data_IF_782218220253
#
_entry.id   IF_782218220253
#
_cell.length_a   1.000
_cell.length_b   1.000
_cell.length_c   1.000
_cell.angle_alpha   90.00
_cell.angle_beta   90.00
_cell.angle_gamma   90.00
#
_symmetry.space_group_name_H-M   'P 1'
#
loop_
_entity.id
_entity.type
_entity.pdbx_description
1 polymer ?
#
# COMPACT_ATOMS: atom_id res chain seq x y z
N UNK A 1 24.91 -6.89 -19.07
CA UNK A 1 24.48 -5.87 -18.72
C UNK A 1 23.24 -5.65 -17.95
N UNK A 2 21.96 -6.47 -18.25
CA UNK A 2 20.72 -6.73 -17.48
C UNK A 2 20.92 -6.46 -15.88
N UNK A 3 21.47 -7.23 -15.82
CA UNK A 3 21.91 -7.80 -14.48
C UNK A 3 22.23 -6.87 -13.13
N UNK A 4 23.38 -5.70 -13.99
CA UNK A 4 23.44 -4.89 -13.25
C UNK A 4 22.71 -3.78 -12.43
N UNK A 5 21.61 -3.62 -13.54
CA UNK A 5 21.38 -2.02 -13.03
C UNK A 5 19.86 -2.93 -11.96
N UNK A 6 19.40 -3.88 -12.29
CA UNK A 6 18.67 -4.74 -11.31
C UNK A 6 18.99 -4.98 -10.04
N UNK A 7 20.54 -4.88 -9.87
CA UNK A 7 21.50 -5.12 -8.62
C UNK A 7 21.17 -3.35 -7.84
N UNK A 8 21.63 -2.58 -8.40
CA UNK A 8 21.93 -1.54 -8.37
C UNK A 8 20.13 -0.60 -7.93
N UNK A 9 19.30 -1.06 -8.75
CA UNK A 9 17.94 -0.39 -7.92
C UNK A 9 17.22 -1.55 -6.79
N UNK A 10 17.77 -2.67 -6.41
CA UNK A 10 17.77 -3.58 -5.14
C UNK A 10 18.27 -2.37 -3.78
N UNK A 11 19.34 -1.84 -3.66
CA UNK A 11 19.96 -1.26 -2.66
C UNK A 11 18.65 0.02 -2.50
N UNK A 12 18.11 0.64 -3.29
CA UNK A 12 17.17 1.73 -2.97
C UNK A 12 15.97 0.90 -2.68
N UNK A 13 15.28 -0.22 -3.10
CA UNK A 13 13.94 -0.71 -2.21
C UNK A 13 14.90 -0.92 -1.23
N UNK A 14 15.53 -1.60 -0.98
CA UNK A 14 15.94 -1.87 0.37
C UNK A 14 16.41 -1.18 2.02
N UNK A 15 16.81 0.12 1.17
CA UNK A 15 16.94 1.26 1.99
C UNK A 15 15.37 1.87 2.38
N UNK A 16 14.54 1.58 1.64
CA UNK A 16 13.46 1.94 2.06
C UNK A 16 12.32 0.36 2.05
N UNK A 17 12.85 -0.31 3.05
CA UNK A 17 11.99 -1.72 3.09
C UNK A 17 10.77 -1.47 4.10
N UNK A 18 11.17 -0.04 5.20
CA UNK A 18 10.42 -0.09 6.17
C UNK A 18 8.82 0.16 5.78
N UNK A 19 9.67 1.18 4.76
CA UNK A 19 7.93 1.63 4.56
C UNK A 19 7.06 1.03 3.48
N UNK A 20 7.58 -0.46 2.66
CA UNK A 20 7.07 -1.25 1.99
C UNK A 20 6.55 -2.53 2.84
N UNK A 21 6.92 -2.21 4.21
CA UNK A 21 6.79 -3.84 5.11
C UNK A 21 5.21 -3.08 6.05
N UNK A 22 5.46 -1.66 6.46
CA UNK A 22 4.58 -1.08 7.04
C UNK A 22 3.05 -1.46 6.20
N UNK A 23 3.63 -1.13 5.21
CA UNK A 23 2.20 -1.32 3.96
C UNK A 23 1.97 -2.08 3.47
N UNK A 24 2.77 -3.81 3.20
CA UNK A 24 2.82 -4.68 3.45
C UNK A 24 1.64 -5.32 4.89
N UNK A 25 1.95 -4.94 6.44
CA UNK A 25 1.37 -4.92 7.46
C UNK A 25 -0.04 -4.53 7.44
N UNK A 26 -0.38 -3.53 6.85
CA UNK A 26 -1.66 -2.34 6.53
C UNK A 26 -2.57 -3.21 5.50
N UNK A 27 -1.78 -3.94 4.33
CA UNK A 27 -2.73 -4.88 3.48
C UNK A 27 -3.30 -5.87 4.16
N UNK A 28 -2.45 -6.60 5.00
CA UNK A 28 -2.78 -7.44 5.78
C UNK A 28 -3.93 -7.37 6.55
N UNK A 29 -4.39 -6.17 7.30
CA UNK A 29 -5.31 -5.88 8.30
C UNK A 29 -6.20 -5.44 7.22
N UNK A 30 -5.97 -5.06 6.41
CA UNK A 30 -7.17 -4.51 5.11
C UNK A 30 -8.17 -5.69 4.80
N UNK A 31 -6.90 -6.50 4.48
CA UNK A 31 -7.86 -7.91 3.73
C UNK A 31 -8.72 -8.67 4.87
N UNK A 32 -7.59 -8.98 6.50
CA UNK A 32 -8.56 -9.40 7.19
C UNK A 32 -10.00 -8.58 7.83
N UNK A 33 -9.94 -7.76 7.76
CA UNK A 33 -11.27 -6.81 8.24
C UNK A 33 -12.07 -7.36 7.25
N UNK A 34 -12.36 -6.97 5.60
CA UNK A 34 -12.72 -6.96 4.40
C UNK A 34 -13.10 -9.00 4.75
N UNK A 35 -12.54 -9.69 5.37
CA UNK A 35 -12.57 -11.19 5.30
C UNK A 35 -13.38 -11.41 6.62
N UNK A 36 -13.31 -10.68 7.95
CA UNK A 36 -14.59 -11.06 8.71
C UNK A 36 -16.03 -10.61 8.63
N UNK A 37 -16.00 -9.32 7.30
CA UNK A 37 -17.67 -8.94 6.75
C UNK A 37 -18.30 -10.40 6.59
N UNK A 38 -18.13 -11.51 5.93
CA UNK A 38 -18.92 -12.52 5.48
C UNK A 38 -19.26 -13.14 6.72
N UNK A 39 -18.11 -13.18 7.47
CA UNK A 39 -18.24 -14.14 8.61
C UNK A 39 -19.15 -13.21 9.92
N UNK A 40 -19.02 -12.15 9.53
CA UNK A 40 -19.73 -11.69 10.94
C UNK A 40 -21.30 -11.83 9.99
N UNK A 41 -21.87 -11.68 8.64
CA UNK A 41 -23.11 -11.78 8.26
C UNK A 41 -23.61 -13.64 8.36
N UNK A 42 -22.47 -14.48 8.45
CA UNK A 42 -22.91 -15.64 8.52
C UNK A 42 -24.39 -15.80 9.87
N UNK A 43 -23.71 -15.36 10.73
CA UNK A 43 -24.19 -16.11 12.57
C UNK A 43 -25.74 -14.85 12.29
N UNK A 44 -26.00 -14.09 11.90
CA UNK A 44 -27.26 -13.14 12.26
C UNK A 44 -28.30 -13.56 11.12
N UNK A 45 -27.67 -13.84 9.94
CA UNK A 45 -29.03 -14.70 8.99
C UNK A 45 -29.49 -16.08 9.32
N UNK A 46 -28.25 -16.63 9.91
CA UNK A 46 -29.09 -18.18 10.31
C UNK A 46 -30.20 -17.75 11.38
N UNK A 47 -29.33 -16.89 12.62
CA UNK A 47 -30.31 -16.56 13.67
C UNK A 47 -31.74 -16.05 13.19
N UNK A 48 -31.81 -15.17 12.57
CA UNK A 48 -32.80 -14.76 11.58
C UNK A 48 -34.05 -14.96 11.10
N UNK A 49 -33.15 -16.54 10.87
CA UNK A 49 -34.81 -17.54 10.14
C UNK A 49 -35.04 -18.13 11.03
N UNK A 50 -34.94 -18.54 12.72
CA UNK A 50 -35.04 -18.98 13.77
C UNK A 50 -35.70 -18.07 14.37
N UNK A 51 -35.84 -16.76 14.20
CA UNK A 51 -36.83 -15.68 14.89
C UNK A 51 -35.60 -14.74 16.25
N UNK A 52 -35.34 -13.41 15.48
CA UNK A 52 -34.82 -12.76 16.30
C UNK A 52 -34.73 -11.61 16.88
N UNK A 53 -34.32 -11.10 17.98
CA UNK A 53 -35.09 -9.97 18.52
C UNK A 53 -34.04 -8.44 17.71
N UNK A 54 -34.35 -7.29 17.43
CA UNK A 54 -34.00 -6.48 16.70
C UNK A 54 -32.70 -6.21 17.81
N UNK A 55 -32.27 -6.07 18.63
CA UNK A 55 -31.11 -5.41 19.49
C UNK A 55 -29.73 -6.34 19.01
N UNK A 56 -29.93 -7.65 18.54
CA UNK A 56 -29.07 -8.84 18.24
C UNK A 56 -28.45 -8.46 16.80
N UNK A 57 -29.62 -8.04 15.93
CA UNK A 57 -29.31 -7.70 15.02
C UNK A 57 -28.54 -6.20 14.33
N UNK A 58 -28.78 -5.03 15.44
CA UNK A 58 -28.03 -3.71 15.22
C UNK A 58 -26.91 -4.27 16.11
N UNK A 59 -26.29 -5.23 16.54
CA UNK A 59 -24.67 -5.43 16.99
C UNK A 59 -24.17 -5.67 16.08
N UNK A 60 -24.51 -6.70 15.59
CA UNK A 60 -23.91 -7.06 14.47
C UNK A 60 -24.06 -6.45 13.22
N UNK A 61 -25.05 -5.38 12.43
CA UNK A 61 -25.12 -4.38 11.97
C UNK A 61 -23.38 -3.59 12.22
N UNK A 62 -23.69 -2.75 13.14
CA UNK A 62 -22.48 -2.18 14.03
C UNK A 62 -21.22 -3.01 13.99
N UNK A 63 -20.84 -3.91 14.00
CA UNK A 63 -19.68 -5.01 14.04
C UNK A 63 -19.28 -5.13 12.13
N UNK A 64 -20.03 -5.34 11.40
CA UNK A 64 -20.11 -5.18 10.06
C UNK A 64 -19.74 -3.68 9.57
N UNK A 65 -19.95 -2.59 10.24
CA UNK A 65 -19.75 -1.64 9.80
C UNK A 65 -18.59 -0.59 10.32
N UNK A 66 -17.87 -1.25 11.37
CA UNK A 66 -16.66 -0.77 12.31
C UNK A 66 -15.78 -1.59 11.07
N UNK A 67 -16.09 -2.96 10.65
CA UNK A 67 -15.16 -3.93 10.08
C UNK A 67 -14.76 -3.05 8.35
N UNK A 68 -16.18 -2.65 8.07
CA UNK A 68 -15.68 -1.81 6.61
C UNK A 68 -14.93 -0.55 6.72
N UNK A 69 -15.32 0.11 7.61
CA UNK A 69 -14.75 1.25 8.19
C UNK A 69 -12.91 1.05 8.24
N UNK A 70 -12.81 0.61 9.15
CA UNK A 70 -11.18 -0.45 9.61
C UNK A 70 -10.88 -0.54 8.20
N UNK A 71 -11.41 -1.71 7.27
CA UNK A 71 -10.76 -2.12 6.11
C UNK A 71 -10.55 -1.02 5.36
N UNK A 72 -11.25 -0.05 5.44
CA UNK A 72 -11.22 0.80 4.41
C UNK A 72 -10.26 1.83 4.91
N UNK A 73 -9.99 2.46 6.16
CA UNK A 73 -8.93 3.23 6.96
C UNK A 73 -7.32 2.47 6.42
N UNK A 74 -7.49 1.17 6.40
CA UNK A 74 -6.18 0.11 6.81
C UNK A 74 -5.98 0.49 4.85
N UNK A 75 -6.79 0.09 4.07
CA UNK A 75 -6.16 0.38 2.99
C UNK A 75 -6.12 1.79 2.40
N UNK A 76 -6.31 2.58 2.79
CA UNK A 76 -6.15 4.18 2.88
C UNK A 76 -4.63 4.40 3.24
N UNK A 77 -4.33 4.08 4.65
CA UNK A 77 -2.73 3.68 5.09
C UNK A 77 -2.13 3.17 4.22
N UNK A 78 -2.08 1.84 3.70
CA UNK A 78 -1.53 1.28 2.97
C UNK A 78 -1.14 2.02 1.59
N UNK A 79 -2.07 2.52 1.10
CA UNK A 79 -1.97 3.03 -0.05
C UNK A 79 -0.62 4.76 -0.15
N UNK A 80 -1.19 5.32 0.95
CA UNK A 80 -0.50 6.47 1.74
C UNK A 80 1.19 5.89 1.76
N UNK A 81 1.11 5.22 2.69
CA UNK A 81 2.50 4.25 3.01
C UNK A 81 3.65 3.91 1.42
N UNK A 82 2.61 2.75 0.51
CA UNK A 82 3.41 2.73 -0.48
C UNK A 82 3.96 4.05 -1.46
N UNK A 83 2.70 4.77 -1.90
CA UNK A 83 2.60 5.36 -2.64
C UNK A 83 4.33 6.87 -2.30
N UNK A 84 3.51 7.85 -0.99
CA UNK A 84 4.89 7.72 -0.54
C UNK A 84 6.13 7.65 -0.36
N UNK A 85 6.46 5.85 -0.40
CA UNK A 85 7.81 5.49 -0.41
C UNK A 85 8.29 5.47 -1.79
N UNK A 86 7.08 4.98 -3.24
CA UNK A 86 7.62 5.24 -4.36
C UNK A 86 8.24 6.31 -4.85
N UNK A 87 7.82 7.81 -4.43
CA UNK A 87 7.61 9.04 -4.58
C UNK A 87 9.30 9.21 -4.11
N UNK A 88 9.55 8.88 -2.73
CA UNK A 88 10.55 9.16 -2.41
C UNK A 88 12.36 8.33 -3.03
N UNK A 89 11.58 7.48 -3.35
CA UNK A 89 12.61 6.77 -4.31
C UNK A 89 13.00 7.38 -5.40
N UNK A 90 11.70 7.79 -6.53
CA UNK A 90 11.56 8.30 -7.77
C UNK A 90 12.69 9.90 -7.36
N UNK A 91 12.44 10.60 -6.70
CA UNK A 91 13.04 11.77 -6.39
C UNK A 91 14.52 11.63 -6.24
N UNK A 92 14.86 10.41 -5.17
CA UNK A 92 16.52 9.97 -5.13
C UNK A 92 17.14 9.80 -6.20
N UNK A 93 16.57 9.24 -6.98
CA UNK A 93 17.22 8.22 -7.97
C UNK A 93 17.10 9.51 -9.14
N UNK A 94 16.16 10.70 -9.62
CA UNK A 94 16.42 11.79 -10.24
C UNK A 94 17.48 12.81 -9.99
N UNK A 95 17.57 12.60 -8.41
CA UNK A 95 18.49 13.71 -8.18
C UNK A 95 19.84 13.38 -8.54
N UNK A 96 19.99 12.02 -8.31
CA UNK A 96 21.26 11.18 -8.73
C UNK A 96 21.97 11.58 -9.88
N UNK A 97 20.46 11.19 -10.83
CA UNK A 97 20.82 11.54 -12.03
C UNK A 97 20.85 13.00 -12.71
N UNK A 98 20.33 13.59 -12.16
CA UNK A 98 20.87 15.36 -12.36
C UNK A 98 21.78 15.50 -12.09
N UNK A 99 22.69 14.99 -10.26
CA UNK A 99 24.06 15.78 -10.29
C UNK A 99 25.18 14.98 -11.41
N UNK A 100 24.37 13.65 -11.49
CA UNK A 100 25.71 13.26 -12.63
C UNK A 100 25.67 13.89 -13.84
N UNK A 101 24.22 14.57 -14.28
CA UNK A 101 24.40 14.95 -15.70
C UNK A 101 25.41 16.25 -15.50
N UNK A 102 25.33 17.09 -14.25
CA UNK A 102 26.37 18.40 -13.63
C UNK A 102 27.34 18.10 -13.96
N UNK A 103 27.66 16.75 -14.15
CA UNK A 103 29.41 16.94 -14.58
C UNK A 103 29.62 16.32 -15.34
N UNK A 104 29.04 16.43 -16.13
CA UNK A 104 29.34 15.82 -18.15
C UNK A 104 29.77 16.75 -18.94
N UNK A 105 30.69 16.62 -19.41
CA UNK A 105 31.71 17.88 -20.66
C UNK A 105 30.54 18.60 -21.94
N UNK A 106 30.72 19.50 -21.89
CA UNK A 106 29.61 20.04 -22.64
C UNK A 106 29.89 19.54 -24.24
N UNK A 107 30.78 18.38 -24.79
CA UNK A 107 30.30 17.70 -25.55
C UNK A 107 29.40 16.58 -25.92
N UNK A 108 29.30 16.07 -24.73
CA UNK A 108 27.85 15.23 -24.46
C UNK A 108 26.47 16.17 -24.77
N UNK A 109 26.40 17.24 -24.54
CA UNK A 109 25.00 17.78 -24.63
C UNK A 109 24.83 18.04 -26.27
N UNK A 110 26.18 18.61 -26.79
CA UNK A 110 26.04 18.60 -28.32
C UNK A 110 25.65 17.58 -29.31
N UNK A 111 25.98 16.19 -28.61
CA UNK A 111 25.78 14.98 -29.28
C UNK A 111 24.39 14.67 -28.87
N UNK A 112 23.79 15.24 -27.43
CA UNK A 112 22.57 14.41 -27.44
C UNK A 112 21.71 16.06 -27.14
N UNK A 113 20.61 16.16 -28.26
CA UNK A 113 20.05 17.23 -28.37
C UNK A 113 18.18 16.73 -27.61
N UNK A 114 18.56 17.44 -26.62
CA UNK A 114 17.31 18.00 -25.01
C UNK A 114 16.15 17.89 -25.84
#
# INVERSE_FOLDING_TARGET
>A
MKNQVLSSLKNYVLRYKWGYLSGFIFALFAVGFRALIPLLLRYPIAKLRAGTTIPVIAQYAALIFGSAFFAGLFRFAMRYTIAGTSRKIEYDIRNEYFAHLQTLPPAFYQEVRT
#
